data_IF_139552789473
#
_entry.id   IF_139552789473
#
_cell.length_a   1.000
_cell.length_b   1.000
_cell.length_c   1.000
_cell.angle_alpha   90.00
_cell.angle_beta   90.00
_cell.angle_gamma   90.00
#
_symmetry.space_group_name_H-M   'P 1'
#
loop_
_entity.id
_entity.type
_entity.pdbx_description
1 polymer ?
#
# COMPACT_ATOMS: atom_id res chain seq x y z
N UNK A 1 -19.43 17.00 -38.79
CA UNK A 1 -18.29 16.77 -38.24
C UNK A 1 -17.71 16.40 -36.85
N UNK A 2 -18.93 15.12 -37.16
CA UNK A 2 -18.44 14.01 -35.92
C UNK A 2 -16.71 13.24 -36.38
N UNK A 3 -15.97 13.63 -37.33
CA UNK A 3 -15.03 13.16 -36.93
C UNK A 3 -13.60 14.45 -36.34
N UNK A 4 -14.38 15.68 -36.17
CA UNK A 4 -13.93 16.37 -35.52
C UNK A 4 -13.79 15.81 -33.91
N UNK A 5 -14.72 15.51 -33.41
CA UNK A 5 -15.22 15.39 -32.03
C UNK A 5 -14.59 13.94 -31.42
N UNK A 6 -14.25 13.09 -32.70
CA UNK A 6 -13.69 11.73 -32.59
C UNK A 6 -12.08 12.02 -32.03
N UNK A 7 -11.47 12.88 -32.90
CA UNK A 7 -10.71 13.17 -33.11
C UNK A 7 -9.81 14.07 -31.53
N UNK A 8 -10.56 14.74 -30.90
CA UNK A 8 -10.15 14.96 -30.07
C UNK A 8 -10.39 14.52 -28.68
N UNK A 9 -11.82 13.66 -28.55
CA UNK A 9 -11.85 12.60 -27.70
C UNK A 9 -10.24 11.85 -27.78
N UNK A 10 -9.87 11.25 -28.56
CA UNK A 10 -8.70 10.36 -28.92
C UNK A 10 -7.46 11.25 -28.57
N UNK A 11 -7.65 12.40 -28.57
CA UNK A 11 -6.15 13.22 -28.10
C UNK A 11 -6.43 13.60 -26.71
N UNK A 12 -7.86 14.10 -25.95
CA UNK A 12 -7.40 13.92 -24.71
C UNK A 12 -7.28 12.05 -23.60
N UNK A 13 -7.53 11.09 -24.85
CA UNK A 13 -7.48 9.73 -24.30
C UNK A 13 -5.98 9.69 -24.71
N UNK A 14 -5.27 10.04 -25.65
CA UNK A 14 -3.82 9.50 -25.56
C UNK A 14 -2.95 10.89 -24.80
N UNK A 15 -3.53 11.90 -24.11
CA UNK A 15 -3.20 12.84 -23.04
C UNK A 15 -3.16 12.34 -21.72
N UNK A 16 -4.84 11.95 -21.44
CA UNK A 16 -4.44 11.06 -20.36
C UNK A 16 -3.61 9.79 -20.07
N UNK A 17 -3.46 8.69 -20.93
CA UNK A 17 -2.15 8.42 -21.04
C UNK A 17 -1.13 8.72 -21.30
N UNK A 18 -0.95 9.36 -21.65
CA UNK A 18 0.60 10.59 -21.47
C UNK A 18 0.97 10.22 -19.87
N UNK A 19 0.25 11.23 -19.11
CA UNK A 19 0.08 11.87 -18.40
C UNK A 19 0.03 10.88 -16.99
N UNK A 20 -0.66 9.40 -17.51
CA UNK A 20 -0.17 8.37 -16.85
C UNK A 20 0.86 7.52 -16.27
N UNK A 21 1.91 7.52 -17.93
CA UNK A 21 3.10 7.17 -17.91
C UNK A 21 3.62 7.89 -17.45
N UNK A 22 3.53 9.41 -17.65
CA UNK A 22 4.52 10.27 -16.49
C UNK A 22 4.55 10.63 -15.12
N UNK A 23 3.31 10.05 -14.43
CA UNK A 23 2.82 10.13 -13.26
C UNK A 23 3.47 8.40 -12.44
N UNK A 24 3.46 7.49 -13.73
CA UNK A 24 4.40 6.38 -13.43
C UNK A 24 5.84 6.54 -13.41
N UNK A 25 6.43 6.78 -13.98
CA UNK A 25 7.96 7.41 -14.02
C UNK A 25 7.97 8.46 -13.21
N UNK A 26 7.25 9.63 -12.65
CA UNK A 26 7.24 10.27 -11.45
C UNK A 26 6.79 9.70 -9.93
N UNK A 27 6.45 8.56 -10.09
CA UNK A 27 6.96 7.69 -8.23
C UNK A 27 8.42 7.52 -8.39
N UNK A 28 9.39 7.84 -9.20
CA UNK A 28 10.60 7.56 -8.94
C UNK A 28 11.31 8.48 -7.74
N UNK A 29 12.20 8.59 -7.09
CA UNK A 29 12.49 9.09 -5.92
C UNK A 29 13.35 10.73 -6.56
N UNK A 30 13.31 10.37 -8.22
CA UNK A 30 14.17 11.33 -8.12
C UNK A 30 13.41 12.61 -8.55
N UNK A 31 11.64 13.29 -8.15
CA UNK A 31 10.59 13.96 -8.15
C UNK A 31 10.06 14.29 -6.60
N UNK A 32 11.29 14.59 -6.04
CA UNK A 32 10.86 14.89 -4.35
C UNK A 32 9.61 16.34 -3.99
N UNK A 33 8.67 15.58 -3.09
CA UNK A 33 7.78 16.67 -2.43
C UNK A 33 6.38 16.81 -2.94
N UNK A 34 6.08 18.21 -2.82
CA UNK A 34 4.74 18.36 -3.36
C UNK A 34 4.42 17.64 -4.54
N UNK A 35 5.04 17.99 -5.40
CA UNK A 35 4.93 17.82 -7.29
C UNK A 35 4.30 16.34 -7.33
N UNK A 36 4.90 15.31 -6.59
CA UNK A 36 4.78 14.01 -6.67
C UNK A 36 3.49 13.50 -6.19
N UNK A 37 3.32 14.47 -5.06
CA UNK A 37 1.64 14.07 -4.56
C UNK A 37 0.66 14.30 -5.17
N UNK A 38 1.08 16.01 -5.59
CA UNK A 38 -0.05 15.84 -6.36
C UNK A 38 -0.55 15.49 -7.67
N UNK A 39 0.52 15.00 -8.43
CA UNK A 39 0.34 13.71 -9.25
C UNK A 39 0.02 12.61 -9.38
N UNK A 40 0.45 11.99 -7.95
CA UNK A 40 -0.02 10.60 -7.76
C UNK A 40 -1.30 10.55 -7.17
N UNK A 41 -1.98 11.70 -6.68
CA UNK A 41 -3.84 11.82 -6.83
C UNK A 41 -4.33 11.92 -8.38
N UNK A 42 -3.52 11.69 -9.38
CA UNK A 42 -4.16 11.55 -10.64
C UNK A 42 -3.87 9.95 -10.98
N UNK A 43 -3.73 9.24 -9.87
CA UNK A 43 -3.30 8.12 -10.57
C UNK A 43 -4.23 7.15 -11.02
N UNK A 44 -4.94 6.80 -11.89
CA UNK A 44 -6.12 6.39 -12.75
C UNK A 44 -5.44 4.66 -12.76
N UNK A 45 -4.44 4.36 -12.39
CA UNK A 45 -4.11 2.68 -12.09
C UNK A 45 -4.05 1.87 -10.77
N UNK A 46 -3.74 3.16 -9.77
CA UNK A 46 -3.94 2.47 -8.42
C UNK A 46 -5.25 2.65 -7.81
N UNK A 47 -6.12 3.37 -7.90
CA UNK A 47 -7.57 3.88 -8.07
C UNK A 47 -8.62 1.96 -8.77
N UNK A 48 -7.83 1.16 -9.99
CA UNK A 48 -8.19 0.06 -10.81
C UNK A 48 -7.61 -0.86 -9.91
N UNK A 49 -6.52 -0.86 -9.60
CA UNK A 49 -6.23 -1.97 -8.56
C UNK A 49 -6.89 -2.03 -7.35
N UNK A 50 -7.33 -1.12 -7.01
CA UNK A 50 -8.07 -1.47 -5.55
C UNK A 50 -9.03 -2.47 -5.98
N UNK A 51 -10.12 -1.75 -7.20
CA UNK A 51 -11.40 -2.62 -7.41
C UNK A 51 -10.67 -4.06 -7.32
N UNK A 52 -9.73 -4.40 -8.66
CA UNK A 52 -9.27 -5.80 -8.83
C UNK A 52 -9.07 -6.50 -7.87
N UNK A 53 -8.27 -5.73 -6.55
CA UNK A 53 -8.23 -6.46 -5.94
C UNK A 53 -9.51 -7.16 -4.60
N UNK A 54 -10.34 -6.60 -5.15
CA UNK A 54 -11.58 -6.64 -4.08
C UNK A 54 -11.59 -5.58 -3.16
N UNK A 55 -10.96 -4.33 -3.17
CA UNK A 55 -11.21 -3.21 -2.23
C UNK A 55 -11.57 -2.54 -2.78
N UNK A 56 -13.16 -1.99 -2.10
CA UNK A 56 -14.18 -0.94 -2.87
C UNK A 56 -13.64 0.10 -2.47
N UNK A 57 -13.11 0.93 -3.09
CA UNK A 57 -12.82 2.51 -2.67
C UNK A 57 -13.70 3.64 -3.40
N UNK A 58 -13.92 4.34 -2.39
CA UNK A 58 -14.73 5.42 -2.45
C UNK A 58 -14.05 6.56 -3.49
N UNK A 59 -12.76 6.83 -3.06
CA UNK A 59 -12.23 8.12 -3.16
C UNK A 59 -11.95 7.63 -5.00
N UNK A 60 -11.59 6.41 -5.58
CA UNK A 60 -11.25 5.95 -6.77
C UNK A 60 -13.03 6.42 -7.67
N UNK A 61 -13.78 5.96 -6.94
CA UNK A 61 -15.35 6.68 -7.24
C UNK A 61 -15.57 7.94 -7.91
N UNK A 62 -15.50 8.74 -6.63
CA UNK A 62 -15.37 9.93 -6.83
C UNK A 62 -14.47 10.92 -8.27
N UNK A 63 -12.99 9.93 -8.21
CA UNK A 63 -12.52 10.25 -9.22
C UNK A 63 -12.91 9.97 -10.52
N UNK A 64 -13.04 8.78 -10.91
CA UNK A 64 -13.86 8.50 -12.21
C UNK A 64 -14.99 9.41 -12.24
N UNK A 65 -15.77 9.35 -11.29
CA UNK A 65 -17.25 10.37 -11.45
C UNK A 65 -16.57 11.66 -11.56
N UNK A 66 -15.68 12.17 -11.21
CA UNK A 66 -15.19 13.51 -11.15
C UNK A 66 -14.69 14.05 -12.89
N UNK A 67 -14.15 12.83 -13.76
CA UNK A 67 -13.69 13.01 -14.69
C UNK A 67 -14.27 12.49 -15.78
N UNK A 68 -15.36 11.42 -15.60
CA UNK A 68 -16.48 11.63 -16.41
C UNK A 68 -17.48 12.72 -16.44
N UNK A 69 -17.45 13.88 -15.42
CA UNK A 69 -18.43 14.92 -15.16
C UNK A 69 -18.24 15.93 -16.05
N UNK A 70 -16.01 16.10 -15.86
CA UNK A 70 -15.43 16.95 -17.03
C UNK A 70 -15.41 16.59 -17.93
N UNK A 71 -15.45 15.24 -18.27
CA UNK A 71 -15.18 14.99 -19.99
C UNK A 71 -17.04 15.14 -20.81
N UNK A 72 -18.01 15.28 -19.99
CA UNK A 72 -18.91 15.44 -20.06
C UNK A 72 -19.20 17.39 -20.60
N UNK A 73 -18.83 17.96 -19.62
CA UNK A 73 -19.05 19.42 -19.32
C UNK A 73 -18.46 19.69 -20.75
N UNK A 74 -17.02 19.32 -21.22
CA UNK A 74 -16.03 19.63 -22.12
C UNK A 74 -16.72 19.35 -23.55
N UNK A 75 -17.62 18.20 -23.37
CA UNK A 75 -18.26 17.93 -25.27
C UNK A 75 -19.15 18.57 -25.08
N UNK A 76 -19.84 19.26 -23.58
CA UNK A 76 -21.12 20.11 -23.77
C UNK A 76 -20.61 21.95 -24.81
N UNK A 77 -19.29 21.64 -23.67
CA UNK A 77 -19.33 23.16 -24.45
C UNK A 77 -18.45 22.97 -25.77
N UNK A 78 -18.31 22.10 -25.93
CA UNK A 78 -17.60 22.10 -27.77
C UNK A 78 -18.50 22.19 -28.54
N UNK A 79 -19.67 21.60 -28.30
CA UNK A 79 -21.24 21.56 -28.96
C UNK A 79 -21.56 23.44 -29.13
N UNK A 80 -21.58 24.15 -27.38
CA UNK A 80 -21.91 25.01 -27.52
C UNK A 80 -21.06 26.39 -28.30
N UNK A 81 -19.54 26.20 -28.28
CA UNK A 81 -18.88 26.83 -28.56
C UNK A 81 -19.16 27.23 -30.20
N UNK A 82 -19.65 26.65 -31.21
CA UNK A 82 -20.13 26.88 -32.09
C UNK A 82 -20.68 27.69 -32.21
N UNK A 83 -21.73 28.06 -31.32
CA UNK A 83 -23.05 28.81 -31.00
C UNK A 83 -22.61 30.42 -30.35
N UNK A 84 -22.07 30.12 -29.02
CA UNK A 84 -21.97 31.15 -28.21
C UNK A 84 -20.16 31.71 -28.16
N UNK A 85 -19.24 31.44 -28.46
CA UNK A 85 -17.86 31.92 -27.78
C UNK A 85 -17.48 30.83 -26.89
N UNK A 86 -16.62 29.66 -26.65
CA UNK A 86 -15.85 29.20 -25.68
C UNK A 86 -15.62 29.83 -24.47
N UNK A 87 -16.02 29.70 -23.67
CA UNK A 87 -15.33 30.70 -22.12
C UNK A 87 -13.90 29.51 -21.43
N UNK A 88 -12.91 29.99 -21.92
CA UNK A 88 -11.33 29.37 -21.63
C UNK A 88 -11.41 29.67 -20.44
N UNK A 89 -12.03 30.55 -19.64
CA UNK A 89 -12.12 31.13 -17.95
C UNK A 89 -13.08 30.02 -17.16
N UNK A 90 -14.20 29.38 -17.83
CA UNK A 90 -15.14 28.64 -17.14
C UNK A 90 -14.68 27.11 -17.23
N UNK A 91 -13.84 26.79 -18.38
CA UNK A 91 -13.33 25.48 -18.75
C UNK A 91 -12.06 25.34 -17.31
N UNK A 92 -11.12 26.57 -16.95
CA UNK A 92 -10.06 27.08 -15.92
C UNK A 92 -11.10 26.62 -14.67
N UNK A 93 -12.18 26.88 -14.60
CA UNK A 93 -12.67 27.08 -13.25
C UNK A 93 -13.47 25.81 -12.86
N UNK A 94 -13.67 24.85 -13.99
CA UNK A 94 -14.45 23.84 -13.52
C UNK A 94 -13.20 22.40 -13.56
N UNK A 95 -12.11 22.58 -14.23
CA UNK A 95 -11.03 21.74 -13.82
C UNK A 95 -10.16 21.90 -12.89
N UNK A 96 -10.28 23.68 -11.94
CA UNK A 96 -10.14 23.69 -10.71
C UNK A 96 -11.01 22.83 -9.79
N UNK A 97 -12.42 23.21 -10.08
CA UNK A 97 -13.20 22.41 -9.02
C UNK A 97 -12.78 20.91 -8.95
N UNK A 98 -12.93 20.54 -9.77
CA UNK A 98 -12.28 19.13 -9.82
C UNK A 98 -11.60 18.33 -9.37
N UNK A 99 -9.98 18.93 -9.56
CA UNK A 99 -8.84 18.85 -8.85
C UNK A 99 -9.11 19.48 -7.64
N UNK A 100 -9.75 20.37 -7.11
CA UNK A 100 -10.22 20.41 -5.23
C UNK A 100 -10.60 19.66 -4.92
N UNK A 101 -11.64 18.82 -5.27
CA UNK A 101 -12.14 17.92 -4.95
C UNK A 101 -11.95 16.61 -4.75
N UNK A 102 -11.23 15.86 -5.31
CA UNK A 102 -10.10 15.27 -5.21
C UNK A 102 -9.26 15.36 -4.66
N UNK A 103 -8.39 16.22 -4.39
CA UNK A 103 -7.40 16.48 -3.44
C UNK A 103 -8.26 16.61 -1.99
N UNK A 104 -9.03 17.09 -1.88
CA UNK A 104 -10.01 16.97 -0.68
C UNK A 104 -10.47 15.42 0.15
N UNK A 105 -10.76 14.80 -1.26
CA UNK A 105 -11.56 13.46 -1.21
C UNK A 105 -10.41 12.65 -0.60
N UNK A 106 -8.66 12.61 -1.17
CA UNK A 106 -7.68 12.13 -1.30
C UNK A 106 -7.11 12.77 0.08
N UNK A 107 -7.49 13.81 1.02
CA UNK A 107 -7.16 13.60 2.27
C UNK A 107 -8.10 12.82 3.45
N UNK A 108 -8.82 11.89 3.06
CA UNK A 108 -9.49 11.30 4.08
C UNK A 108 -9.15 10.02 4.01
N UNK A 109 -8.81 9.80 5.59
CA UNK A 109 -8.35 8.63 5.64
C UNK A 109 -8.78 7.21 5.15
N UNK A 110 -8.23 6.20 4.84
CA UNK A 110 -8.28 4.86 4.28
C UNK A 110 -9.10 4.26 5.20
N UNK A 111 -9.60 4.54 6.40
CA UNK A 111 -10.11 3.32 7.02
C UNK A 111 -11.97 3.93 6.61
N UNK A 112 -11.95 5.48 6.32
CA UNK A 112 -13.06 5.40 5.86
C UNK A 112 -13.74 5.65 4.50
N UNK A 113 -12.63 5.38 3.70
CA UNK A 113 -12.65 5.06 2.15
C UNK A 113 -12.71 3.90 1.55
N UNK A 114 -12.00 3.06 1.92
CA UNK A 114 -11.81 1.32 1.55
C UNK A 114 -12.95 0.66 2.17
N UNK A 115 -13.48 -0.59 2.10
CA UNK A 115 -13.76 -1.66 2.30
C UNK A 115 -13.28 -2.63 2.14
N UNK A 116 -13.08 -3.71 2.35
CA UNK A 116 -12.61 -5.09 2.21
C UNK A 116 -13.84 -6.02 1.56
N UNK A 117 -14.16 -6.35 0.24
CA UNK A 117 -14.93 -7.10 0.17
C UNK A 117 -14.68 -8.76 -0.45
N UNK A 118 -12.94 -8.57 0.09
CA UNK A 118 -12.44 -10.38 -0.51
C UNK A 118 -13.19 -11.07 0.81
N UNK A 119 -13.89 -12.43 0.37
CA UNK A 119 -14.28 -13.53 0.87
C UNK A 119 -13.27 -14.00 2.43
N UNK A 120 -12.36 -14.21 2.09
CA UNK A 120 -11.46 -13.99 4.15
C UNK A 120 -10.86 -12.89 4.11
N UNK A 121 -11.79 -11.68 3.95
CA UNK A 121 -11.34 -10.00 4.42
C UNK A 121 -9.44 -10.25 4.41
N UNK A 122 -9.31 -9.95 3.68
CA UNK A 122 -7.45 -10.28 3.51
C UNK A 122 -6.92 -8.92 4.13
N UNK A 123 -7.73 -7.70 4.22
CA UNK A 123 -7.46 -6.24 4.19
C UNK A 123 -7.83 -6.12 5.46
N UNK A 124 -8.15 -6.78 6.11
CA UNK A 124 -9.13 -6.43 7.57
C UNK A 124 -8.73 -6.56 8.63
N UNK A 125 -8.00 -5.77 9.27
CA UNK A 125 -7.67 -5.88 10.69
C UNK A 125 -8.36 -6.09 11.65
N UNK A 126 -7.76 -7.07 12.22
CA UNK A 126 -8.33 -7.68 13.66
C UNK A 126 -8.66 -6.58 14.87
N UNK A 127 -9.96 -6.31 15.17
CA UNK A 127 -10.02 -5.42 16.49
C UNK A 127 -9.48 -5.38 17.34
N UNK A 128 -8.98 -6.49 17.94
CA UNK A 128 -7.52 -6.90 19.06
C UNK A 128 -6.14 -5.84 18.45
N UNK A 129 -5.81 -5.93 17.55
CA UNK A 129 -5.44 -5.42 16.11
C UNK A 129 -4.82 -3.91 16.85
N UNK A 130 -6.39 -3.40 16.24
CA UNK A 130 -6.92 -2.18 16.01
C UNK A 130 -6.46 -1.46 17.55
N UNK A 131 -7.06 -2.34 18.59
CA UNK A 131 -6.77 -2.04 19.89
C UNK A 131 -5.46 -1.89 20.35
N UNK A 132 -4.61 -2.48 19.83
CA UNK A 132 -3.41 -2.56 20.20
C UNK A 132 -2.47 -1.47 19.41
N UNK A 133 -2.58 -1.21 18.50
CA UNK A 133 -2.16 -0.13 17.45
C UNK A 133 -2.37 1.47 18.03
N UNK A 134 -3.73 1.73 18.33
CA UNK A 134 -3.92 2.68 18.76
C UNK A 134 -3.80 3.07 20.15
N UNK A 135 -2.98 1.68 20.98
CA UNK A 135 -3.16 2.22 22.27
C UNK A 135 -1.12 2.43 22.08
N UNK A 136 -0.82 2.45 20.89
CA UNK A 136 1.03 2.72 21.12
C UNK A 136 1.44 4.22 21.40
N UNK A 137 2.28 4.31 22.31
CA UNK A 137 2.91 5.01 22.52
C UNK A 137 4.13 5.66 22.38
N UNK A 138 4.98 4.83 21.53
CA UNK A 138 6.28 4.84 20.87
C UNK A 138 6.26 5.03 19.14
N UNK A 139 7.02 5.91 18.13
CA UNK A 139 6.91 5.81 17.54
C UNK A 139 7.62 4.57 16.72
N UNK A 140 7.06 4.51 15.26
CA UNK A 140 6.92 2.66 14.46
C UNK A 140 7.47 3.72 13.86
N UNK A 141 8.62 3.13 13.02
CA UNK A 141 9.15 3.00 11.23
C UNK A 141 9.20 2.10 11.09
N UNK A 142 8.11 1.48 9.86
CA UNK A 142 7.84 0.16 8.95
C UNK A 142 8.61 0.77 7.34
N UNK A 143 9.47 0.35 7.01
CA UNK A 143 10.31 0.17 6.24
C UNK A 143 9.67 -1.50 5.39
N UNK A 144 9.12 -1.16 3.67
CA UNK A 144 8.71 -1.74 2.91
C UNK A 144 10.23 -1.93 1.87
N UNK A 145 10.92 -3.21 1.63
CA UNK A 145 11.77 -3.42 1.18
C UNK A 145 11.98 -3.77 -0.20
N UNK A 146 11.74 -3.02 -1.13
CA UNK A 146 11.33 -3.36 -2.32
C UNK A 146 12.07 -2.35 -3.34
N UNK A 147 12.47 -3.43 -4.88
CA UNK A 147 12.83 -2.79 -5.77
C UNK A 147 11.73 -1.70 -6.20
N UNK A 148 11.60 -0.39 -6.89
CA UNK A 148 10.76 0.12 -7.32
C UNK A 148 10.14 -0.24 -8.64
N UNK A 149 8.66 -0.21 -8.36
CA UNK A 149 7.94 -1.31 -9.32
C UNK A 149 7.40 -2.28 -9.18
N UNK A 150 7.98 -3.24 -8.12
CA UNK A 150 7.90 -4.86 -7.60
C UNK A 150 7.03 -5.25 -6.56
N UNK A 151 6.34 -3.39 -6.16
CA UNK A 151 5.53 -3.55 -4.85
C UNK A 151 4.61 -4.60 -4.99
N UNK A 152 4.47 -4.93 -3.65
CA UNK A 152 3.37 -5.81 -3.68
C UNK A 152 2.10 -5.21 -3.10
N UNK A 153 1.03 -5.26 -3.60
CA UNK A 153 -0.07 -4.44 -3.52
C UNK A 153 -1.02 -5.12 -2.22
N UNK A 154 -0.74 -6.29 -1.84
CA UNK A 154 -1.73 -6.93 -0.46
C UNK A 154 -0.85 -6.40 0.41
N UNK A 155 0.64 -6.40 0.52
CA UNK A 155 1.38 -5.78 1.66
C UNK A 155 1.35 -4.51 1.63
N UNK A 156 1.18 -3.74 0.52
CA UNK A 156 1.28 -2.20 0.96
C UNK A 156 -0.13 -1.65 1.19
N UNK A 157 -1.12 -2.56 0.84
CA UNK A 157 -2.49 -2.16 1.63
C UNK A 157 -2.91 -2.30 3.06
N UNK A 158 -2.33 -3.64 3.20
CA UNK A 158 -2.28 -3.74 5.14
C UNK A 158 -1.60 -2.78 5.73
N UNK A 159 -0.24 -1.89 5.02
CA UNK A 159 1.08 -1.14 5.55
C UNK A 159 -0.14 -0.01 5.63
N UNK A 160 -0.60 0.58 4.69
CA UNK A 160 -1.71 1.80 4.70
C UNK A 160 -2.80 1.68 5.94
N UNK A 161 -3.02 0.80 5.71
CA UNK A 161 -4.32 0.22 6.99
C UNK A 161 -3.55 0.87 8.61
N UNK A 162 -2.53 -0.06 8.57
CA UNK A 162 -1.49 0.62 9.87
C UNK A 162 -1.46 1.71 10.17
N UNK A 163 -0.86 2.16 8.95
CA UNK A 163 -0.30 4.18 9.02
C UNK A 163 -1.77 4.71 9.21
N UNK A 164 -2.90 4.17 8.97
CA UNK A 164 -4.08 5.03 9.03
C UNK A 164 -5.15 4.66 10.78
N UNK A 165 -4.31 3.94 11.14
CA UNK A 165 -4.96 3.25 12.50
C UNK A 165 -4.44 4.41 13.56
N UNK A 166 -2.88 4.56 13.29
CA UNK A 166 -2.54 5.31 14.90
C UNK A 166 -0.81 6.33 14.20
N UNK A 167 -0.79 7.39 14.25
CA UNK A 167 -0.17 8.47 14.09
C UNK A 167 1.43 8.09 14.46
N UNK A 168 1.86 7.35 15.26
CA UNK A 168 3.23 6.69 15.99
C UNK A 168 3.71 5.41 14.88
N UNK A 169 2.87 4.86 13.23
CA UNK A 169 3.09 4.33 12.79
C UNK A 169 3.67 4.89 11.45
N UNK A 170 4.45 4.71 10.91
CA UNK A 170 5.33 5.63 9.52
C UNK A 170 5.62 4.42 8.64
N UNK A 171 4.95 4.16 7.41
CA UNK A 171 5.87 3.54 6.38
C UNK A 171 6.40 4.21 5.48
N UNK A 172 7.52 3.81 5.18
CA UNK A 172 8.80 3.74 4.30
C UNK A 172 9.10 2.72 2.99
N UNK A 173 8.87 3.07 1.88
CA UNK A 173 9.38 2.08 1.06
C UNK A 173 11.27 2.57 0.89
N UNK A 174 11.84 1.69 0.61
CA UNK A 174 13.15 1.57 0.41
C UNK A 174 13.43 0.60 -0.38
N UNK A 175 14.18 0.86 -1.89
CA UNK A 175 14.62 0.15 -2.91
C UNK A 175 16.28 0.01 -2.33
N UNK A 176 16.84 -2.07 -2.56
CA UNK A 176 17.58 -1.85 -1.90
C UNK A 176 18.78 -1.84 -2.97
N UNK A 177 18.55 -1.73 -4.49
CA UNK A 177 19.45 -1.00 -5.30
C UNK A 177 20.17 0.13 -5.44
N UNK A 178 19.25 0.77 -4.85
CA UNK A 178 19.35 2.68 -4.87
C UNK A 178 20.04 2.67 -3.37
N UNK A 179 19.44 1.96 -1.92
CA UNK A 179 20.18 2.34 -1.22
C UNK A 179 20.56 0.55 -0.48
N UNK A 180 21.69 0.04 -1.19
CA UNK A 180 21.94 -1.13 -0.71
C UNK A 180 22.66 -1.32 0.42
N UNK A 181 23.24 0.07 1.50
CA UNK A 181 23.86 0.02 2.58
C UNK A 181 22.65 -0.18 4.00
N UNK A 182 21.29 -0.23 3.56
CA UNK A 182 20.48 0.19 4.54
C UNK A 182 20.03 -0.53 5.22
N UNK A 183 19.39 -2.32 3.93
CA UNK A 183 19.91 -3.52 4.93
C UNK A 183 20.75 -4.29 5.39
N UNK A 184 21.63 -4.17 5.39
CA UNK A 184 23.21 -4.41 6.01
C UNK A 184 23.29 -3.50 7.75
N UNK A 185 22.19 -2.61 7.71
CA UNK A 185 22.25 -2.30 9.27
C UNK A 185 21.36 -3.44 10.04
N UNK A 186 20.56 -3.87 9.58
CA UNK A 186 19.74 -4.82 10.18
C UNK A 186 19.34 -6.05 9.35
N UNK A 187 20.03 -6.63 8.64
CA UNK A 187 20.31 -8.27 8.83
C UNK A 187 21.70 -8.04 7.76
N UNK A 188 22.65 -9.32 7.93
CA UNK A 188 23.79 -9.90 6.85
C UNK A 188 22.96 -10.69 5.85
N UNK A 189 22.00 -11.11 5.99
CA UNK A 189 20.97 -12.41 5.04
C UNK A 189 20.81 -10.83 3.73
N UNK A 190 20.43 -11.64 2.57
CA UNK A 190 19.75 -10.79 1.32
C UNK A 190 18.36 -10.97 1.45
N UNK A 191 17.78 -9.97 1.80
CA UNK A 191 16.27 -10.03 2.06
C UNK A 191 15.53 -9.83 0.49
N UNK A 192 14.32 -10.83 0.71
CA UNK A 192 13.49 -10.62 -0.57
C UNK A 192 13.23 -9.19 -1.17
N UNK A 193 12.71 -9.03 -1.75
CA UNK A 193 12.03 -8.02 -2.23
C UNK A 193 10.55 -8.11 -1.39
N UNK A 194 9.82 -6.71 -1.17
CA UNK A 194 8.75 -6.97 0.01
C UNK A 194 9.14 -7.56 1.42
N UNK A 195 10.16 -7.20 1.49
CA UNK A 195 10.44 -8.39 2.95
C UNK A 195 10.25 -6.49 4.04
N UNK A 196 10.04 -6.72 5.25
CA UNK A 196 9.80 -5.27 5.79
C UNK A 196 11.10 -5.05 7.19
N UNK A 197 11.19 -4.35 7.91
CA UNK A 197 12.16 -4.28 8.70
C UNK A 197 10.85 -3.19 9.93
N UNK A 198 10.94 -3.25 10.94
CA UNK A 198 10.05 -2.52 11.54
C UNK A 198 11.12 -1.79 12.80
N UNK A 199 10.65 -1.03 13.08
CA UNK A 199 11.91 0.05 13.76
C UNK A 199 11.55 0.14 15.12
N UNK A 200 11.61 0.77 16.17
CA UNK A 200 11.57 1.61 17.56
C UNK A 200 12.75 2.18 18.08
N UNK A 201 13.56 3.28 18.09
CA UNK A 201 14.25 3.09 18.87
C UNK A 201 15.58 2.41 18.36
N UNK A 202 16.21 1.94 19.28
CA UNK A 202 17.24 0.98 18.86
C UNK A 202 16.85 -0.77 18.46
N UNK A 203 15.48 -0.46 18.96
CA UNK A 203 15.18 -2.31 18.31
C UNK A 203 14.93 -2.30 17.22
N UNK A 204 14.69 -3.11 16.36
CA UNK A 204 14.32 -3.69 15.13
C UNK A 204 13.81 -4.89 15.15
N UNK A 205 12.93 -5.04 14.08
CA UNK A 205 12.91 -6.92 13.76
C UNK A 205 12.96 -6.79 12.04
N UNK A 206 13.03 -7.72 11.61
CA UNK A 206 13.22 -8.44 10.16
C UNK A 206 12.02 -9.10 9.90
N UNK A 207 10.96 -9.03 8.81
CA UNK A 207 10.11 -10.00 8.09
C UNK A 207 10.20 -10.14 6.74
N UNK A 208 10.62 -11.25 7.08
CA UNK A 208 10.96 -12.22 5.29
C UNK A 208 9.70 -11.75 4.89
N UNK A 209 9.79 -11.53 3.23
CA UNK A 209 8.24 -11.79 2.70
C UNK A 209 8.25 -13.75 3.01
N UNK A 210 8.91 -14.56 2.87
CA UNK A 210 8.46 -15.65 3.02
C UNK A 210 7.11 -16.02 4.09
N UNK A 211 7.68 -15.41 5.48
CA UNK A 211 7.01 -15.39 6.63
C UNK A 211 5.64 -14.43 6.41
N UNK A 212 5.42 -14.01 5.25
CA UNK A 212 4.00 -13.15 4.80
C UNK A 212 3.20 -14.09 4.71
N UNK A 213 4.06 -14.66 3.32
CA UNK A 213 2.80 -15.12 2.24
C UNK A 213 3.47 -16.62 2.70
N UNK A 214 2.75 -17.71 3.09
CA UNK A 214 3.00 -19.19 3.72
C UNK A 214 2.73 -20.37 2.11
N UNK A 215 4.02 -20.68 2.20
CA UNK A 215 3.60 -21.33 0.98
C UNK A 215 3.89 -23.10 1.04
N UNK A 216 3.26 -24.32 0.43
CA UNK A 216 3.52 -25.55 0.86
C UNK A 216 3.61 -25.88 -0.56
N UNK A 217 4.95 -26.56 -0.91
CA UNK A 217 5.20 -27.46 -1.30
C UNK A 217 4.52 -28.81 -2.12
N UNK A 218 3.64 -28.78 -3.25
CA UNK A 218 2.61 -30.20 -3.62
C UNK A 218 3.64 -30.67 -4.56
N UNK A 219 4.04 -31.86 -3.52
CA UNK A 219 4.65 -33.21 -4.47
C UNK A 219 3.96 -34.02 -5.77
N UNK A 220 2.36 -33.60 -5.92
CA UNK A 220 1.46 -33.86 -6.59
C UNK A 220 2.39 -33.18 -7.97
N UNK A 221 2.26 -31.87 -7.81
CA UNK A 221 1.82 -30.89 -9.08
C UNK A 221 3.45 -30.60 -9.32
N UNK A 222 4.61 -31.07 -8.10
CA UNK A 222 5.80 -30.72 -8.42
C UNK A 222 5.93 -28.94 -8.24
N UNK A 223 4.58 -27.84 -7.76
CA UNK A 223 4.82 -26.37 -7.55
C UNK A 223 4.77 -26.77 -6.44
N UNK A 224 5.01 -25.38 -5.85
CA UNK A 224 4.57 -24.46 -4.55
C UNK A 224 3.44 -24.15 -4.66
N UNK A 225 2.46 -24.07 -4.13
CA UNK A 225 0.80 -23.30 -3.68
C UNK A 225 1.16 -21.95 -2.61
N UNK A 226 0.67 -21.23 -2.57
CA UNK A 226 0.32 -20.40 -1.40
C UNK A 226 -0.64 -20.92 -0.76
N UNK A 227 -1.03 -21.08 1.16
CA UNK A 227 -1.71 -21.55 1.48
C UNK A 227 -2.19 -20.53 2.32
N UNK A 228 -1.52 -19.48 2.65
CA UNK A 228 -1.60 -18.47 3.70
C UNK A 228 -1.00 -17.03 3.61
N UNK A 229 -1.70 -15.91 3.95
CA UNK A 229 -1.20 -14.55 3.82
C UNK A 229 -1.85 -13.87 5.43
N UNK A 230 -0.44 -13.96 6.13
CA UNK A 230 -0.38 -13.47 7.49
C UNK A 230 0.11 -12.31 8.02
N UNK A 231 0.12 -11.17 6.63
CA UNK A 231 0.65 -9.88 6.83
C UNK A 231 0.79 -9.22 8.03
N UNK A 232 -0.89 -9.17 8.47
CA UNK A 232 -1.00 -8.97 10.07
C UNK A 232 -0.67 -9.50 11.24
N UNK A 233 -0.53 -10.94 11.36
CA UNK A 233 0.05 -11.33 12.18
C UNK A 233 1.74 -11.57 12.13
N UNK A 234 2.15 -10.98 11.15
CA UNK A 234 3.58 -10.80 11.51
C UNK A 234 3.84 -9.23 11.78
N UNK A 235 3.49 -8.55 11.33
CA UNK A 235 3.13 -6.92 11.59
C UNK A 235 3.23 -6.70 12.69
N UNK A 236 1.85 -7.33 13.40
CA UNK A 236 1.59 -7.13 14.93
C UNK A 236 2.48 -7.31 15.43
N UNK A 237 3.07 -8.41 15.60
CA UNK A 237 4.41 -9.58 16.37
C UNK A 237 5.27 -8.48 16.62
N UNK A 238 5.80 -8.22 15.26
CA UNK A 238 7.13 -7.15 14.88
C UNK A 238 7.23 -5.71 16.26
N UNK A 239 5.62 -5.47 15.72
CA UNK A 239 5.73 -3.69 16.44
C UNK A 239 5.53 -3.78 17.87
N UNK A 240 5.02 -5.14 18.17
CA UNK A 240 4.87 -5.55 19.51
C UNK A 240 6.57 -5.65 20.07
N UNK A 241 7.19 -6.70 19.62
CA UNK A 241 8.66 -6.88 19.91
C UNK A 241 9.44 -5.83 20.06
N UNK A 242 9.34 -4.78 18.79
CA UNK A 242 10.17 -3.87 19.29
C UNK A 242 9.38 -2.28 20.25
N UNK A 243 8.41 -2.27 20.63
CA UNK A 243 7.85 -1.52 21.64
C UNK A 243 7.88 -2.03 22.99
N UNK A 244 8.08 -3.34 23.11
CA UNK A 244 7.37 -4.25 24.62
C UNK A 244 8.72 -3.87 25.52
N UNK A 245 9.19 -3.90 26.75
CA UNK A 245 10.21 -3.31 27.45
C UNK A 245 11.00 -4.42 27.65
N UNK A 246 10.09 -5.91 27.66
CA UNK A 246 10.03 -6.90 28.37
C UNK A 246 9.68 -8.16 27.37
N UNK A 247 9.91 -9.41 27.14
CA UNK A 247 9.73 -10.55 26.63
C UNK A 247 8.94 -11.44 27.66
N UNK A 248 8.18 -11.90 27.35
CA UNK A 248 7.97 -13.47 28.11
C UNK A 248 8.86 -14.03 27.94
N UNK A 249 9.72 -15.18 28.98
CA UNK A 249 9.94 -16.18 28.84
C UNK A 249 9.35 -17.26 29.07
N UNK A 250 9.96 -18.85 28.48
CA UNK A 250 9.80 -19.88 28.20
C UNK A 250 10.77 -20.50 28.73
N UNK A 251 11.05 -21.51 29.83
CA UNK A 251 12.18 -22.21 30.15
C UNK A 251 11.96 -23.55 29.70
N UNK A 252 12.84 -24.20 29.11
CA UNK A 252 13.00 -25.81 28.30
C UNK A 252 13.45 -26.60 29.62
N UNK A 253 13.24 -27.97 30.23
CA UNK A 253 14.39 -28.78 30.77
C UNK A 253 15.23 -29.05 29.92
N UNK A 254 16.09 -29.59 30.22
CA UNK A 254 16.99 -30.23 29.65
C UNK A 254 18.01 -31.47 30.44
N UNK A 255 18.56 -32.32 29.79
CA UNK A 255 19.39 -33.48 30.54
C UNK A 255 18.73 -34.84 31.02
N UNK A 256 17.10 -34.75 30.86
CA UNK A 256 16.55 -36.51 31.08
C UNK A 256 16.20 -36.90 29.79
N UNK A 257 16.50 -36.89 28.57
CA UNK A 257 15.85 -37.20 27.25
C UNK A 257 14.91 -36.63 27.24
N UNK A 258 14.37 -35.64 26.82
CA UNK A 258 12.99 -34.63 26.54
C UNK A 258 13.30 -34.37 24.89
N UNK A 259 12.12 -34.72 24.81
CA UNK A 259 12.19 -34.43 22.90
C UNK A 259 12.38 -33.19 22.81
N UNK A 260 13.06 -32.27 21.80
CA UNK A 260 13.29 -31.22 21.88
C UNK A 260 11.95 -30.25 21.30
N UNK A 261 12.32 -29.01 21.10
CA UNK A 261 10.78 -28.79 20.56
C UNK A 261 10.66 -29.09 19.05
N UNK A 262 9.76 -28.81 18.96
CA UNK A 262 9.48 -29.05 16.95
C UNK A 262 9.76 -27.91 16.00
N UNK A 263 10.09 -27.96 15.21
CA UNK A 263 10.93 -26.39 14.09
C UNK A 263 9.20 -25.59 14.27
N UNK A 264 8.13 -26.02 13.90
CA UNK A 264 6.54 -25.68 13.90
C UNK A 264 6.64 -24.89 15.34
N UNK A 265 6.97 -25.67 16.46
CA UNK A 265 6.59 -24.85 18.33
C UNK A 265 7.51 -23.60 18.22
N UNK A 266 8.84 -23.76 17.82
CA UNK A 266 10.02 -22.83 17.68
C UNK A 266 9.55 -21.71 16.91
N UNK A 267 9.12 -21.84 15.77
CA UNK A 267 8.52 -21.05 14.80
C UNK A 267 7.76 -19.96 15.43
N UNK A 268 6.44 -20.33 16.22
CA UNK A 268 4.98 -19.62 16.81
C UNK A 268 5.92 -19.25 17.80
N UNK A 269 6.50 -19.88 18.87
CA UNK A 269 7.55 -19.43 20.03
C UNK A 269 7.95 -17.84 19.71
N UNK A 270 9.20 -17.91 18.44
CA UNK A 270 9.63 -16.90 17.92
C UNK A 270 8.67 -15.45 17.32
N UNK A 271 7.61 -16.18 16.98
CA UNK A 271 6.38 -15.13 16.18
C UNK A 271 5.39 -14.60 17.24
N UNK A 272 5.39 -15.57 18.66
CA UNK A 272 4.51 -14.77 19.92
C UNK A 272 5.58 -13.98 20.65
N UNK A 273 7.06 -13.68 20.12
CA UNK A 273 8.04 -13.12 20.87
C UNK A 273 8.07 -13.61 22.16
N UNK A 274 8.45 -14.76 22.24
CA UNK A 274 8.60 -15.62 23.75
C UNK A 274 10.04 -15.86 23.37
N UNK A 275 10.91 -15.52 24.28
CA UNK A 275 12.21 -15.37 24.60
C UNK A 275 12.88 -16.92 25.83
#
# INVERSE_FOLDING_TARGET
NLTSNIKIAVAAAIIAEAVNVIIFFAKSEWMAGSVAKVLGAFNMTSFFSNFGSGVFDITGIVYYLSIIGFCIFLTIQSIQRKRWGGDALMTAVVLAIVVVINLVVGQIPVKYTQFDLTDNQLYTITDQTKTFVKGLDSDVDVYLVVQSGQEDEQIQKVLERYESLSSHIKVHTKDPVVNPSFTKQYTDSSLSDNSLIVVCGDKYKVINYSDIYQSEFNYSTYSSQTTGFDAEGQLTSAIDYVTSDTLPKLYTLTGHDEASLSDTLTSQIEKENID
#
